data_IF_296319839847
#
_entry.id   IF_296319839847
#
_cell.length_a   1.000
_cell.length_b   1.000
_cell.length_c   1.000
_cell.angle_alpha   90.00
_cell.angle_beta   90.00
_cell.angle_gamma   90.00
#
_symmetry.space_group_name_H-M   'P 1'
#
loop_
_entity.id
_entity.type
_entity.pdbx_description
1 polymer ?
#
# COMPACT_ATOMS: atom_id res chain seq x y z
N UNK A 1 11.19 -21.58 -19.17
CA UNK A 1 11.99 -20.54 -18.29
C UNK A 1 11.32 -19.94 -17.27
N UNK A 2 11.46 -20.28 -16.43
CA UNK A 2 10.66 -19.78 -14.39
C UNK A 2 10.62 -18.36 -15.17
N UNK A 3 9.20 -18.47 -14.58
CA UNK A 3 9.05 -16.70 -14.60
C UNK A 3 9.80 -16.42 -13.16
N UNK A 4 10.43 -14.41 -13.62
CA UNK A 4 10.66 -14.02 -12.62
C UNK A 4 9.28 -13.05 -11.80
N UNK A 5 9.05 -12.88 -11.17
CA UNK A 5 8.00 -12.48 -10.54
C UNK A 5 8.21 -11.01 -9.83
N UNK A 6 8.21 -9.78 -10.09
CA UNK A 6 8.65 -8.77 -9.63
C UNK A 6 7.44 -7.59 -9.83
N UNK A 7 6.71 -8.20 -9.52
CA UNK A 7 5.10 -7.25 -8.86
C UNK A 7 4.33 -7.63 -7.82
N UNK A 8 5.06 -7.96 -6.76
CA UNK A 8 4.43 -8.11 -5.51
C UNK A 8 3.82 -6.38 -4.59
N UNK A 9 4.01 -5.39 -5.46
CA UNK A 9 3.50 -5.01 -4.62
C UNK A 9 1.44 -4.58 -4.95
N UNK A 10 1.85 -5.24 -6.18
CA UNK A 10 0.12 -5.25 -6.88
C UNK A 10 -0.43 -6.69 -5.96
N UNK A 11 0.08 -7.72 -5.61
CA UNK A 11 -0.16 -8.92 -5.00
C UNK A 11 0.76 -9.74 -4.99
N UNK A 12 0.39 -10.86 -3.74
CA UNK A 12 1.86 -11.52 -3.53
C UNK A 12 1.59 -12.80 -3.59
N UNK A 13 2.33 -13.89 -3.95
CA UNK A 13 1.98 -15.36 -3.86
C UNK A 13 1.73 -15.84 -2.38
N UNK A 14 0.56 -16.55 -2.18
CA UNK A 14 0.11 -16.96 -1.18
C UNK A 14 1.04 -17.63 0.26
N UNK A 15 1.47 -17.67 0.88
CA UNK A 15 2.29 -18.08 2.16
C UNK A 15 2.34 -19.78 2.00
N UNK A 16 2.91 -20.87 2.78
CA UNK A 16 2.45 -22.21 2.63
C UNK A 16 1.98 -21.96 4.48
N UNK A 17 2.69 -21.49 5.03
CA UNK A 17 2.05 -20.87 6.44
C UNK A 17 0.80 -20.77 6.23
N UNK A 18 0.64 -19.41 5.54
CA UNK A 18 -1.14 -18.80 5.34
C UNK A 18 -1.63 -20.10 4.85
N UNK A 19 -1.64 -20.84 3.81
CA UNK A 19 -2.29 -22.08 3.67
C UNK A 19 -3.01 -22.94 4.47
N UNK A 20 -2.02 -23.56 5.30
CA UNK A 20 -1.70 -24.51 5.92
C UNK A 20 -2.96 -23.97 7.45
N UNK A 21 -2.89 -22.91 7.60
CA UNK A 21 -3.31 -22.24 8.76
C UNK A 21 -4.90 -21.65 8.31
N UNK A 22 -4.96 -22.27 7.22
CA UNK A 22 -6.54 -21.79 6.73
C UNK A 22 -7.27 -22.82 6.27
N UNK A 23 -6.28 -24.10 6.06
CA UNK A 23 -7.12 -25.81 5.85
C UNK A 23 -7.98 -25.90 6.79
N UNK A 24 -7.77 -26.18 8.10
CA UNK A 24 -8.68 -26.69 8.92
C UNK A 24 -10.05 -25.97 9.30
N UNK A 25 -9.97 -24.54 8.84
CA UNK A 25 -11.71 -24.09 9.20
C UNK A 25 -12.06 -24.04 8.01
N UNK A 26 -11.30 -24.74 6.62
CA UNK A 26 -12.65 -24.94 5.73
C UNK A 26 -12.53 -26.30 5.18
N UNK A 27 -12.20 -27.32 6.70
CA UNK A 27 -12.43 -28.91 6.02
C UNK A 27 -13.17 -29.03 7.59
N UNK A 28 -12.86 -28.80 8.79
CA UNK A 28 -13.21 -29.28 10.30
C UNK A 28 -13.58 -28.17 11.10
N UNK A 29 -13.47 -27.13 11.02
CA UNK A 29 -13.68 -25.88 12.44
C UNK A 29 -14.72 -24.83 11.15
N UNK A 30 -15.48 -25.78 10.74
CA UNK A 30 -16.58 -24.54 9.87
C UNK A 30 -17.72 -23.97 10.43
N UNK A 31 -17.85 -23.47 12.26
CA UNK A 31 -18.77 -23.43 12.79
C UNK A 31 -19.27 -21.57 12.75
N UNK A 32 -20.32 -21.03 12.92
CA UNK A 32 -20.48 -19.67 12.76
C UNK A 32 -20.03 -19.23 14.16
N UNK A 33 -19.09 -18.25 14.17
CA UNK A 33 -18.24 -18.00 15.56
C UNK A 33 -19.16 -17.61 16.29
N UNK A 34 -20.63 -16.68 15.62
CA UNK A 34 -22.01 -16.63 16.59
C UNK A 34 -22.94 -17.50 17.22
N UNK A 35 -22.25 -19.03 16.50
CA UNK A 35 -22.86 -19.66 17.82
C UNK A 35 -22.86 -20.27 18.99
N UNK A 36 -24.12 -20.49 19.93
CA UNK A 36 -23.70 -21.20 21.11
C UNK A 36 -22.91 -22.41 21.36
N UNK A 37 -23.52 -23.37 20.35
CA UNK A 37 -22.93 -24.77 20.51
C UNK A 37 -21.32 -24.70 20.35
N UNK A 38 -20.97 -26.05 20.63
CA UNK A 38 -19.46 -26.31 20.73
C UNK A 38 -18.85 -25.86 19.35
N UNK A 39 -19.01 -25.64 18.21
CA UNK A 39 -19.12 -26.29 17.03
C UNK A 39 -18.52 -25.00 16.75
N UNK A 40 -19.51 -23.52 17.48
CA UNK A 40 -19.33 -22.12 17.19
C UNK A 40 -18.39 -22.00 18.03
N UNK A 41 -18.49 -21.95 19.06
CA UNK A 41 -17.61 -22.01 20.46
C UNK A 41 -15.62 -22.00 19.52
N UNK A 42 -15.55 -23.19 18.89
CA UNK A 42 -14.09 -23.17 18.24
C UNK A 42 -14.38 -22.20 17.27
N UNK A 43 -15.02 -21.97 16.74
CA UNK A 43 -14.57 -20.78 15.62
C UNK A 43 -14.43 -19.77 16.57
N UNK A 44 -15.25 -19.18 17.29
CA UNK A 44 -15.05 -17.81 18.17
C UNK A 44 -13.71 -17.51 18.86
N UNK A 45 -13.02 -19.14 18.77
CA UNK A 45 -11.82 -19.34 19.99
C UNK A 45 -10.99 -18.50 18.72
N UNK A 46 -11.11 -19.50 17.89
CA UNK A 46 -10.24 -19.72 16.65
C UNK A 46 -10.21 -17.87 16.09
N UNK A 47 -11.31 -17.30 15.82
CA UNK A 47 -11.51 -15.65 16.02
C UNK A 47 -10.59 -14.75 16.62
N UNK A 48 -10.95 -15.02 17.96
CA UNK A 48 -10.08 -14.16 18.93
C UNK A 48 -8.62 -14.07 19.22
N UNK A 49 -8.27 -15.81 19.08
CA UNK A 49 -6.76 -15.79 18.65
C UNK A 49 -6.12 -15.64 17.90
N UNK A 50 -6.83 -15.20 16.24
CA UNK A 50 -6.31 -14.72 15.24
C UNK A 50 -6.41 -13.33 15.60
N UNK A 51 -6.65 -12.75 16.11
CA UNK A 51 -7.26 -11.21 16.12
C UNK A 51 -5.93 -10.79 17.69
N UNK A 52 -5.66 -11.51 18.32
CA UNK A 52 -4.50 -11.21 19.32
C UNK A 52 -3.72 -11.32 18.73
N UNK A 53 -2.78 -12.30 17.38
CA UNK A 53 -1.78 -12.27 17.14
C UNK A 53 -2.15 -10.98 15.90
N UNK A 54 -2.75 -10.70 15.52
CA UNK A 54 -2.52 -9.54 14.90
C UNK A 54 -2.18 -8.41 15.84
N UNK A 55 -3.35 -7.88 16.44
CA UNK A 55 -2.85 -6.79 17.61
C UNK A 55 -1.67 -6.70 18.08
N UNK A 56 -1.31 -8.04 18.10
CA UNK A 56 0.56 -8.47 18.66
C UNK A 56 1.56 -7.76 18.00
N UNK A 57 1.28 -8.14 16.50
CA UNK A 57 2.17 -7.59 15.59
C UNK A 57 2.06 -5.96 15.25
N UNK A 58 0.56 -5.54 15.34
CA UNK A 58 0.78 -4.01 15.64
C UNK A 58 1.59 -2.94 16.91
N UNK A 59 1.53 -3.93 18.41
CA UNK A 59 1.56 -3.17 19.06
C UNK A 59 0.00 -2.75 19.87
N UNK A 60 -1.46 -3.64 19.32
CA UNK A 60 -2.03 -2.77 19.79
C UNK A 60 -2.85 -3.82 20.68
N UNK A 61 -4.40 -3.51 21.17
CA UNK A 61 -4.85 -4.32 22.18
C UNK A 61 -5.73 -5.08 20.73
N UNK A 62 -6.66 -6.28 21.19
CA UNK A 62 -7.58 -7.05 20.82
C UNK A 62 -8.55 -6.41 20.18
N UNK A 63 -9.47 -5.81 21.09
CA UNK A 63 -10.41 -4.74 20.96
C UNK A 63 -10.30 -4.16 20.11
N UNK A 64 -9.14 -3.31 19.58
CA UNK A 64 -8.84 -2.18 18.42
C UNK A 64 -8.78 -2.90 17.19
N UNK A 65 -8.76 -4.03 17.11
CA UNK A 65 -8.80 -4.80 15.42
C UNK A 65 -9.96 -5.18 15.23
N UNK A 66 -10.40 -4.83 13.57
CA UNK A 66 -11.87 -4.80 13.24
C UNK A 66 -11.33 -5.57 11.77
N UNK A 67 -12.18 -6.72 11.90
CA UNK A 67 -11.95 -7.55 9.96
C UNK A 67 -12.71 -6.67 8.73
N UNK A 68 -12.12 -6.66 8.04
CA UNK A 68 -12.65 -5.88 6.53
C UNK A 68 -12.69 -6.71 5.04
N UNK A 69 -12.91 -6.92 4.37
CA UNK A 69 -12.44 -7.59 2.54
C UNK A 69 -11.45 -7.18 2.54
N UNK A 70 -10.31 -5.66 3.05
CA UNK A 70 -9.44 -5.66 2.45
C UNK A 70 -9.35 -4.00 2.95
N UNK A 71 -7.91 -3.78 2.44
CA UNK A 71 -7.50 -2.33 2.66
C UNK A 71 -8.36 -0.99 2.39
N UNK A 72 -8.97 -1.59 0.84
CA UNK A 72 -10.23 -0.07 0.39
C UNK A 72 -11.17 -0.03 1.51
N UNK A 73 -12.11 -1.22 2.26
CA UNK A 73 -13.09 -1.06 2.90
C UNK A 73 -12.28 -0.16 4.11
N UNK A 74 -10.83 -1.01 4.38
CA UNK A 74 -10.69 -0.28 5.53
C UNK A 74 -10.53 1.31 5.66
N UNK A 75 -9.40 1.77 4.46
CA UNK A 75 -9.84 3.27 4.21
C UNK A 75 -10.90 3.50 4.15
N UNK A 76 -11.68 3.37 3.48
CA UNK A 76 -13.10 3.77 3.66
C UNK A 76 -13.81 3.99 4.73
N UNK A 77 -13.78 2.86 5.72
CA UNK A 77 -14.33 2.93 6.67
C UNK A 77 -13.81 4.20 7.68
N UNK A 78 -12.17 4.16 8.03
CA UNK A 78 -11.45 5.39 8.83
C UNK A 78 -12.46 6.20 8.43
N UNK A 79 -11.87 6.73 7.34
CA UNK A 79 -12.04 8.04 6.81
C UNK A 79 -13.34 8.80 7.17
N UNK A 80 -14.78 7.70 6.80
CA UNK A 80 -16.15 7.91 6.86
C UNK A 80 -16.51 8.25 8.53
N UNK A 81 -15.59 7.37 9.11
CA UNK A 81 -15.91 7.53 10.46
C UNK A 81 -15.17 8.77 11.20
N UNK A 82 -14.15 9.17 10.89
CA UNK A 82 -13.77 10.27 10.89
C UNK A 82 -14.37 11.45 10.59
N UNK A 83 -14.61 11.70 9.76
CA UNK A 83 -15.21 12.72 8.82
C UNK A 83 -16.60 12.97 9.57
N UNK A 84 -17.45 11.94 9.72
CA UNK A 84 -18.87 11.96 10.71
C UNK A 84 -18.74 12.50 11.78
N UNK A 85 -17.51 11.99 12.64
CA UNK A 85 -17.51 12.55 14.16
C UNK A 85 -17.08 13.88 14.39
N UNK A 86 -16.53 14.31 13.18
CA UNK A 86 -15.90 15.99 12.75
C UNK A 86 -17.14 16.50 12.35
N UNK A 87 -18.15 16.21 11.39
CA UNK A 87 -19.13 17.01 11.21
C UNK A 87 -19.92 17.38 12.27
N UNK A 88 -20.37 16.08 13.23
CA UNK A 88 -20.91 16.41 14.88
C UNK A 88 -20.13 17.32 15.28
N UNK A 89 -19.49 17.69 15.81
CA UNK A 89 -18.47 19.00 16.20
C UNK A 89 -18.32 19.85 15.36
N UNK A 90 -18.74 20.38 14.44
CA UNK A 90 -19.12 21.47 13.29
C UNK A 90 -17.42 21.24 12.55
N UNK A 91 -16.73 20.52 12.72
CA UNK A 91 -15.16 20.52 11.88
C UNK A 91 -15.73 19.34 10.16
N UNK A 92 -14.63 20.22 9.77
CA UNK A 92 -15.42 19.54 8.17
C UNK A 92 -13.66 19.73 7.43
N UNK A 93 -12.70 20.41 8.00
CA UNK A 93 -11.13 19.85 7.09
C UNK A 93 -10.54 18.68 7.53
N UNK A 94 -9.83 18.24 6.00
CA UNK A 94 -9.33 16.88 6.47
C UNK A 94 -8.07 17.14 4.88
N UNK A 95 -6.71 16.54 6.05
CA UNK A 95 -5.52 16.71 5.31
C UNK A 95 -5.16 15.27 4.57
N UNK A 96 -4.88 15.71 3.32
CA UNK A 96 -4.42 14.07 2.61
C UNK A 96 -2.92 15.06 2.06
N UNK A 97 -2.57 13.55 0.94
CA UNK A 97 -1.51 14.13 0.34
C UNK A 97 -2.27 13.77 -1.24
N UNK A 98 -1.47 14.30 -2.05
CA UNK A 98 -1.47 14.35 -3.61
C UNK A 98 -1.60 13.06 -4.37
N UNK A 99 -1.08 12.07 -3.66
CA UNK A 99 0.01 10.47 -4.54
C UNK A 99 -1.06 9.37 -3.28
N UNK A 100 -1.87 9.57 -2.77
CA UNK A 100 -2.60 8.32 -1.71
C UNK A 100 -3.08 7.34 -2.69
N UNK A 101 -3.62 6.29 -2.61
CA UNK A 101 -4.20 5.32 -2.90
C UNK A 101 -5.51 5.65 -3.32
N UNK A 102 -6.11 4.96 -4.79
CA UNK A 102 -7.66 5.64 -4.58
C UNK A 102 -8.79 5.39 -4.09
N UNK A 103 -8.46 4.17 -3.54
CA UNK A 103 -9.25 4.05 -1.81
C UNK A 103 -9.41 5.24 -0.98
N UNK A 104 -8.40 6.07 -0.61
CA UNK A 104 -8.46 6.89 0.04
C UNK A 104 -8.91 8.44 -0.86
N UNK A 105 -8.46 8.60 -2.31
CA UNK A 105 -8.81 10.15 -3.28
C UNK A 105 -9.96 9.81 -3.29
N UNK A 106 -10.40 8.67 -3.57
CA UNK A 106 -12.13 8.93 -4.21
C UNK A 106 -13.10 9.06 -3.24
N UNK A 107 -12.80 8.58 -1.86
CA UNK A 107 -13.60 8.85 -0.36
C UNK A 107 -13.39 10.42 -0.12
N UNK A 108 -12.06 10.64 -0.27
CA UNK A 108 -11.80 11.78 0.10
C UNK A 108 -12.83 13.25 -0.77
N UNK A 109 -12.76 12.65 -2.34
CA UNK A 109 -13.75 13.31 -3.61
C UNK A 109 -15.05 13.35 -3.17
N UNK A 110 -15.79 12.27 -2.58
CA UNK A 110 -16.70 11.95 -1.93
C UNK A 110 -17.06 12.72 -1.12
N UNK A 111 -16.67 12.69 0.13
CA UNK A 111 -16.72 14.09 1.13
C UNK A 111 -16.21 15.60 0.65
N UNK A 112 -15.89 15.79 -0.19
CA UNK A 112 -16.10 16.83 -0.67
C UNK A 112 -17.39 17.19 -1.80
N UNK A 113 -18.11 16.17 -2.29
CA UNK A 113 -19.42 16.38 -2.96
C UNK A 113 -20.18 16.99 -1.68
N UNK A 114 -20.05 15.92 -0.59
CA UNK A 114 -20.49 16.16 1.11
C UNK A 114 -20.16 17.74 1.79
N UNK A 115 -19.51 18.62 1.76
CA UNK A 115 -19.32 19.44 1.99
C UNK A 115 -18.13 19.79 2.77
N UNK A 116 -17.31 18.59 2.71
CA UNK A 116 -15.79 18.68 3.41
C UNK A 116 -15.01 19.50 2.80
N UNK A 117 -13.95 20.20 3.05
CA UNK A 117 -12.69 20.90 2.21
C UNK A 117 -11.61 19.75 2.87
N UNK A 118 -10.76 19.18 1.49
CA UNK A 118 -10.10 18.59 1.75
C UNK A 118 -8.51 19.53 1.29
N UNK A 119 -7.70 19.45 1.94
CA UNK A 119 -6.39 19.81 1.59
C UNK A 119 -5.42 18.70 1.36
N UNK A 120 -5.03 18.55 0.24
CA UNK A 120 -4.17 17.63 -0.71
C UNK A 120 -2.48 18.54 0.00
N UNK A 121 -1.74 17.84 0.43
CA UNK A 121 0.16 18.40 0.71
C UNK A 121 0.75 17.95 -0.51
N UNK A 122 1.30 18.84 -1.50
CA UNK A 122 2.42 18.97 -2.17
C UNK A 122 3.80 17.57 -1.73
N UNK A 123 3.49 17.02 -2.23
CA UNK A 123 4.80 15.72 -1.41
C UNK A 123 6.65 15.95 -2.00
N UNK A 124 6.84 16.54 -2.90
CA UNK A 124 7.80 17.20 -3.43
C UNK A 124 8.61 15.97 -4.45
N UNK A 125 9.63 16.11 -4.74
CA UNK A 125 10.10 15.42 -5.88
C UNK A 125 10.39 13.93 -5.42
N UNK A 126 10.91 13.37 -4.14
CA UNK A 126 10.85 12.37 -3.00
C UNK A 126 9.58 11.71 -2.87
N UNK A 127 8.85 12.11 -3.41
CA UNK A 127 7.57 11.88 -2.95
C UNK A 127 7.28 11.26 -1.06
N UNK A 128 7.68 12.60 -0.30
CA UNK A 128 7.23 12.58 0.81
C UNK A 128 6.51 14.25 1.55
N UNK A 129 6.29 14.31 2.52
CA UNK A 129 6.25 15.05 3.35
C UNK A 129 7.04 15.22 4.71
N UNK A 130 6.96 16.58 5.35
CA UNK A 130 7.06 16.74 6.43
C UNK A 130 6.63 16.73 7.78
N UNK A 131 5.86 16.39 9.02
CA UNK A 131 5.56 16.76 10.17
C UNK A 131 5.36 18.59 10.51
N UNK A 132 6.38 19.09 10.02
CA UNK A 132 6.17 20.92 9.97
C UNK A 132 5.40 21.27 8.48
N UNK A 133 4.50 20.61 7.31
CA UNK A 133 3.67 20.71 6.34
C UNK A 133 2.27 20.58 7.46
N UNK A 134 2.57 19.22 7.66
CA UNK A 134 1.19 19.09 8.83
C UNK A 134 0.98 20.19 9.36
N UNK A 135 1.53 20.26 10.59
CA UNK A 135 1.69 21.30 11.66
C UNK A 135 1.03 22.59 10.64
N UNK A 136 1.37 22.81 10.10
CA UNK A 136 0.84 24.42 9.37
C UNK A 136 0.11 24.11 8.50
N UNK A 137 -0.86 23.03 8.06
CA UNK A 137 -2.25 22.94 7.25
C UNK A 137 -2.85 22.48 8.20
N UNK A 138 -2.79 22.33 9.49
CA UNK A 138 -3.65 22.30 10.69
C UNK A 138 -4.85 22.94 11.16
N UNK A 139 -5.98 23.36 10.92
CA UNK A 139 -7.43 24.76 11.53
C UNK A 139 -7.94 23.92 12.53
N UNK A 140 -8.32 24.48 12.99
CA UNK A 140 -9.32 24.51 14.64
C UNK A 140 -10.24 23.76 13.89
N UNK A 141 -10.87 23.78 12.39
CA UNK A 141 -12.23 22.59 12.52
C UNK A 141 -11.56 21.48 11.49
N UNK A 142 -10.09 21.31 11.92
CA UNK A 142 -9.65 19.86 10.90
C UNK A 142 -10.31 18.62 11.77
N UNK A 143 -10.68 17.75 11.18
CA UNK A 143 -11.33 16.18 12.08
C UNK A 143 -10.52 15.13 11.71
N UNK A 144 -9.60 15.23 10.81
CA UNK A 144 -8.82 14.38 10.46
C UNK A 144 -7.54 14.80 9.42
N UNK A 145 -6.72 14.19 9.77
CA UNK A 145 -4.80 13.69 8.62
C UNK A 145 -5.03 12.63 8.40
N UNK A 146 -4.64 12.12 6.91
CA UNK A 146 -5.06 10.65 6.48
C UNK A 146 -3.50 11.08 5.45
N UNK A 147 -2.69 10.03 6.02
CA UNK A 147 -1.54 9.74 5.41
C UNK A 147 -1.11 8.44 4.82
N UNK A 148 -0.77 8.13 3.67
CA UNK A 148 -0.25 6.87 3.52
C UNK A 148 1.03 6.57 4.40
N UNK A 149 1.27 5.40 4.45
CA UNK A 149 2.67 4.54 4.97
C UNK A 149 3.57 5.19 4.43
N UNK A 150 3.06 4.36 3.20
CA UNK A 150 4.21 3.85 2.27
C UNK A 150 3.98 4.11 0.85
N UNK A 151 4.78 4.42 -0.19
CA UNK A 151 3.77 4.57 -1.63
C UNK A 151 3.96 3.47 -2.01
N UNK A 152 2.68 2.60 -2.60
CA UNK A 152 2.85 1.66 -3.57
C UNK A 152 3.76 1.65 -4.87
N UNK A 153 3.89 2.64 -5.35
CA UNK A 153 4.33 3.16 -6.64
C UNK A 153 5.85 3.05 -6.89
N UNK A 154 6.35 4.58 -5.80
CA UNK A 154 7.74 4.66 -5.84
C UNK A 154 8.37 4.12 -4.71
N UNK A 155 7.64 4.26 -3.66
CA UNK A 155 8.69 2.80 -2.57
C UNK A 155 8.47 3.97 -1.23
N UNK A 156 8.39 5.39 -1.51
CA UNK A 156 9.38 6.31 -0.36
C UNK A 156 8.01 6.03 0.93
N UNK A 157 9.16 6.02 1.95
CA UNK A 157 8.20 5.94 3.56
C UNK A 157 7.73 7.15 3.68
N UNK A 158 6.95 7.64 4.33
CA UNK A 158 6.53 8.35 5.34
C UNK A 158 6.92 9.15 6.72
N UNK A 159 7.28 9.83 7.19
CA UNK A 159 7.44 10.05 8.99
C UNK A 159 6.27 10.02 9.35
N UNK A 160 5.75 8.63 9.25
CA UNK A 160 4.43 8.41 10.44
C UNK A 160 4.31 9.22 11.99
N UNK A 161 5.60 8.58 12.73
CA UNK A 161 5.65 8.62 13.74
C UNK A 161 5.70 10.35 14.09
N UNK A 162 6.26 10.99 13.65
CA UNK A 162 6.06 12.67 13.82
C UNK A 162 5.42 13.17 13.07
N UNK A 163 4.27 12.75 12.43
CA UNK A 163 2.91 12.93 11.92
C UNK A 163 2.24 12.80 13.00
N UNK A 164 2.43 11.42 13.72
CA UNK A 164 1.24 11.22 14.79
C UNK A 164 1.50 11.84 15.71
N UNK A 165 2.56 12.40 15.91
CA UNK A 165 2.89 13.31 17.24
C UNK A 165 2.18 14.77 16.94
N UNK A 166 2.48 14.95 15.72
CA UNK A 166 1.91 16.54 15.63
C UNK A 166 0.68 16.53 15.58
N UNK A 167 -0.29 15.31 15.39
CA UNK A 167 -2.08 15.24 15.46
C UNK A 167 -2.34 14.76 16.21
N UNK A 168 -1.42 14.03 17.73
CA UNK A 168 -2.08 13.97 19.30
C UNK A 168 -2.02 15.16 19.38
N UNK A 169 -0.75 16.08 19.05
CA UNK A 169 -0.82 17.52 20.03
C UNK A 169 -1.86 18.50 19.96
N UNK A 170 -2.25 18.46 18.60
CA UNK A 170 -3.44 19.16 17.84
C UNK A 170 -4.94 18.38 18.49
N UNK A 171 -4.78 17.41 18.88
CA UNK A 171 -5.82 16.58 19.59
C UNK A 171 -7.08 15.93 18.20
N UNK A 172 -5.91 16.12 16.29
CA UNK A 172 -6.51 15.89 15.20
C UNK A 172 -6.55 14.00 15.08
N UNK A 173 -7.46 13.38 15.06
CA UNK A 173 -7.10 11.81 14.48
C UNK A 173 -6.70 11.53 13.03
N UNK A 174 -5.71 10.56 13.50
CA UNK A 174 -4.16 10.42 12.36
C UNK A 174 -4.74 9.31 11.76
N UNK A 175 -5.38 8.52 10.23
CA UNK A 175 -5.12 7.69 10.22
C UNK A 175 -4.25 7.63 9.28
N UNK A 176 -3.17 6.32 9.06
CA UNK A 176 -2.55 5.85 7.91
C UNK A 176 -3.02 4.41 6.86
N UNK A 177 -2.52 4.40 5.57
CA UNK A 177 -3.17 3.23 4.35
C UNK A 177 -1.50 2.54 4.72
N UNK A 178 -1.73 1.83 5.83
CA UNK A 178 -0.14 1.13 5.83
C UNK A 178 -0.16 -0.02 5.10
N UNK A 179 -1.11 -0.69 4.19
CA UNK A 179 -1.31 -2.24 3.31
C UNK A 179 -0.20 -1.89 2.22
N UNK A 180 0.93 -1.00 2.08
CA UNK A 180 2.16 -1.46 1.66
C UNK A 180 3.08 -1.41 2.66
N UNK A 181 2.80 -1.33 3.89
CA UNK A 181 4.10 -0.53 4.87
C UNK A 181 4.07 -2.69 6.03
N UNK A 182 2.79 -2.98 6.39
CA UNK A 182 2.43 -4.06 7.13
C UNK A 182 3.06 -5.57 6.53
N UNK A 183 4.05 -6.03 7.47
CA UNK A 183 4.90 -6.88 7.46
C UNK A 183 6.88 -6.87 6.66
N UNK A 184 6.16 -5.36 6.25
CA UNK A 184 7.47 -4.71 5.16
C UNK A 184 8.56 -4.27 6.24
N UNK A 185 7.79 -3.26 6.68
CA UNK A 185 8.54 -2.21 7.92
C UNK A 185 7.99 -2.19 9.23
N UNK A 186 8.63 -2.52 10.43
CA UNK A 186 8.09 -2.20 11.64
C UNK A 186 7.12 -1.45 12.16
N UNK A 187 5.88 -1.89 12.92
CA UNK A 187 4.88 -0.91 12.69
C UNK A 187 4.48 -1.15 14.19
N UNK A 188 4.69 0.34 14.85
CA UNK A 188 4.10 -0.03 16.87
C UNK A 188 2.57 1.34 16.55
N UNK A 189 1.73 1.15 16.49
CA UNK A 189 0.43 1.97 16.22
C UNK A 189 0.63 3.12 17.78
N UNK A 190 1.14 2.15 19.12
CA UNK A 190 1.50 3.30 20.24
C UNK A 190 2.51 4.25 20.36
N UNK A 191 3.65 3.90 19.76
CA UNK A 191 4.80 4.95 19.77
C UNK A 191 4.56 5.43 18.48
N UNK A 192 4.41 5.53 17.57
CA UNK A 192 3.74 6.27 16.17
C UNK A 192 2.30 6.93 16.62
N UNK A 193 1.61 7.23 17.70
CA UNK A 193 0.50 7.70 17.85
C UNK A 193 -0.21 7.76 16.68
N UNK A 194 -0.42 6.77 16.22
CA UNK A 194 -1.65 5.96 15.03
C UNK A 194 -3.23 5.95 15.39
N UNK A 195 -3.97 6.42 15.16
CA UNK A 195 -5.36 6.45 15.73
C UNK A 195 -6.38 5.40 15.23
N UNK A 196 -5.99 5.31 13.71
CA UNK A 196 -6.57 4.26 13.25
C UNK A 196 -5.32 4.00 11.90
N UNK A 197 -5.30 2.81 11.27
CA UNK A 197 -4.39 2.21 10.85
C UNK A 197 -4.95 1.04 9.88
N UNK A 198 -4.75 0.94 8.43
CA UNK A 198 -5.67 0.10 7.33
C UNK A 198 -4.51 -1.29 6.82
N UNK A 199 -4.98 -2.17 6.81
CA UNK A 199 -3.75 -3.00 6.18
C UNK A 199 -4.33 -4.04 4.85
N UNK A 200 -3.86 -4.67 4.21
CA UNK A 200 -4.37 -6.27 3.37
C UNK A 200 -3.72 -7.05 3.31
N UNK A 201 -4.05 -8.13 3.52
CA UNK A 201 -3.28 -9.51 3.35
C UNK A 201 -2.84 -9.90 2.64
N UNK A 202 -3.26 -9.55 1.04
CA UNK A 202 -2.64 -10.05 -0.02
C UNK A 202 -1.43 -9.67 -0.25
N UNK A 203 -0.65 -8.46 0.51
CA UNK A 203 0.00 -7.52 0.08
C UNK A 203 1.33 -8.31 0.90
N UNK A 204 1.12 -8.86 2.63
CA UNK A 204 2.22 -9.73 3.24
C UNK A 204 2.33 -11.36 2.77
N UNK A 205 2.07 -12.04 1.27
CA UNK A 205 1.27 -13.16 1.37
C UNK A 205 0.33 -14.15 2.21
N UNK A 206 -0.49 -13.09 2.53
CA UNK A 206 -1.90 -13.50 3.09
C UNK A 206 -2.96 -13.87 1.88
N UNK A 207 -3.89 -14.57 2.40
CA UNK A 207 -5.22 -14.91 1.10
C UNK A 207 -5.70 -13.00 1.27
N UNK A 208 -6.11 -13.41 -0.54
CA UNK A 208 -6.95 -12.02 -1.21
C UNK A 208 -8.50 -11.78 -0.29
N UNK A 209 -9.01 -11.04 -0.46
CA UNK A 209 -10.20 -10.71 -0.13
C UNK A 209 -10.62 -10.83 1.34
N UNK A 210 -9.43 -10.21 2.49
CA UNK A 210 -9.09 -9.89 3.92
C UNK A 210 -8.22 -9.19 4.17
N UNK A 211 -8.69 -8.32 5.19
CA UNK A 211 -7.96 -6.76 5.49
C UNK A 211 -8.04 -6.37 6.80
N UNK A 212 -7.44 -5.66 7.86
CA UNK A 212 -7.99 -5.35 8.99
C UNK A 212 -8.03 -3.29 8.95
N UNK A 213 -9.03 -3.17 9.45
CA UNK A 213 -8.88 -1.59 10.61
C UNK A 213 -8.20 -1.94 11.84
N UNK A 214 -6.97 -1.56 11.77
CA UNK A 214 -6.96 -1.02 13.68
C UNK A 214 -7.86 0.36 13.52
N UNK A 215 -8.04 0.56 14.73
CA UNK A 215 -9.01 1.66 15.31
C UNK A 215 -8.67 1.85 16.67
N UNK A 216 -8.17 2.91 17.33
CA UNK A 216 -7.69 2.93 19.10
C UNK A 216 -8.60 2.84 19.58
N UNK A 217 -9.10 2.68 20.64
CA UNK A 217 -9.74 2.56 21.25
C UNK A 217 -10.36 3.48 22.09
N UNK A 218 -11.75 4.23 21.98
CA UNK A 218 -12.17 5.48 21.71
C UNK A 218 -12.53 6.30 20.28
N UNK A 219 -12.19 5.58 19.47
CA UNK A 219 -12.75 6.13 18.18
C UNK A 219 -13.35 5.68 17.89
N UNK A 220 -14.71 6.15 17.45
CA UNK A 220 -15.62 5.72 17.24
C UNK A 220 -15.98 5.58 15.62
N UNK A 221 -16.13 3.76 15.44
CA UNK A 221 -16.47 3.64 13.96
C UNK A 221 -17.94 3.77 13.95
N UNK A 222 -18.11 3.54 12.24
CA UNK A 222 -19.48 3.95 11.67
C UNK A 222 -19.28 2.47 10.77
N UNK A 223 -20.64 1.29 11.10
CA UNK A 223 -20.89 0.60 9.63
C UNK A 223 -21.08 1.12 8.71
N UNK A 224 -20.08 0.41 7.36
CA UNK A 224 -20.41 0.69 5.79
C UNK A 224 -21.62 -0.41 5.41
N UNK A 225 -21.02 -1.67 6.04
CA UNK A 225 -22.01 -2.74 5.81
C UNK A 225 -22.95 -2.71 7.20
N UNK A 226 -24.16 -2.74 6.81
CA UNK A 226 -25.20 -3.23 7.51
C UNK A 226 -25.67 -4.34 7.53
N UNK A 227 -26.55 -4.80 8.96
CA UNK A 227 -26.81 -5.95 9.22
C UNK A 227 -26.52 -6.69 10.58
N UNK A 228 -25.75 -7.86 10.97
CA UNK A 228 -25.67 -8.58 11.95
C UNK A 228 -24.63 -7.64 12.93
N UNK A 229 -23.99 -8.46 13.68
CA UNK A 229 -23.81 -7.60 14.99
C UNK A 229 -22.08 -8.10 14.81
N UNK A 230 -21.64 -9.01 13.91
CA UNK A 230 -20.31 -9.55 13.75
C UNK A 230 -19.36 -7.81 13.79
N UNK A 231 -18.17 -8.05 14.13
CA UNK A 231 -16.95 -6.73 14.30
C UNK A 231 -17.83 -6.03 15.40
N UNK A 232 -18.59 -6.72 16.44
CA UNK A 232 -19.05 -5.62 17.58
C UNK A 232 -19.90 -4.31 16.90
N UNK A 233 -20.94 -4.81 15.72
CA UNK A 233 -21.77 -3.78 15.18
C UNK A 233 -20.79 -2.78 14.35
N UNK A 234 -19.96 -3.19 13.83
CA UNK A 234 -18.99 -2.03 13.15
C UNK A 234 -18.84 -2.44 11.62
N UNK A 235 -18.83 -4.07 11.23
CA UNK A 235 -18.95 -4.73 9.69
C UNK A 235 -19.67 -5.89 10.14
N UNK A 236 -20.62 -5.90 9.12
CA UNK A 236 -22.07 -7.15 9.50
C UNK A 236 -21.55 -7.83 8.23
N UNK A 237 -21.77 -9.11 8.67
CA UNK A 237 -21.88 -10.48 7.61
C UNK A 237 -20.70 -11.33 8.54
N UNK A 238 -20.57 -12.81 8.59
CA UNK A 238 -20.52 -13.79 9.08
C UNK A 238 -18.68 -14.01 8.75
N UNK A 239 -17.73 -13.55 9.62
CA UNK A 239 -16.23 -13.89 9.71
C UNK A 239 -16.06 -14.95 8.24
N UNK A 240 -15.04 -14.49 7.83
CA UNK A 240 -14.40 -15.34 6.62
C UNK A 240 -13.32 -15.93 7.61
N UNK A 241 -13.11 -17.10 8.71
CA UNK A 241 -12.97 -17.49 9.20
C UNK A 241 -11.30 -17.96 8.63
N UNK A 242 -11.33 -18.96 8.01
CA UNK A 242 -10.44 -19.29 7.21
C UNK A 242 -9.49 -18.32 6.68
N UNK A 243 -9.52 -17.39 5.90
CA UNK A 243 -8.98 -16.11 5.43
C UNK A 243 -8.41 -15.15 6.71
N UNK A 244 -9.17 -15.23 7.70
CA UNK A 244 -8.72 -14.50 8.62
C UNK A 244 -7.42 -15.26 9.56
N UNK A 245 -7.72 -16.86 9.42
CA UNK A 245 -6.30 -17.05 9.61
C UNK A 245 -5.36 -17.27 9.26
N UNK A 246 -5.50 -17.34 7.90
CA UNK A 246 -4.20 -17.24 6.76
C UNK A 246 -3.82 -15.68 7.01
N UNK A 247 -4.49 -14.63 7.03
CA UNK A 247 -4.18 -13.75 7.27
C UNK A 247 -3.08 -13.79 8.62
N UNK A 248 -3.79 -14.03 9.59
CA UNK A 248 -3.25 -13.76 11.15
C UNK A 248 -1.34 -14.71 11.02
N UNK A 249 -1.57 -15.78 10.53
CA UNK A 249 -0.24 -16.48 10.15
C UNK A 249 0.37 -15.70 9.19
N UNK A 250 0.16 -15.16 8.01
CA UNK A 250 1.05 -14.67 7.01
C UNK A 250 1.59 -13.64 7.74
N UNK A 251 0.98 -12.59 8.80
CA UNK A 251 1.08 -11.10 9.34
C UNK A 251 2.43 -11.42 10.21
N UNK A 252 1.77 -12.67 10.96
CA UNK A 252 3.32 -13.11 12.20
C UNK A 252 4.19 -13.08 11.75
N UNK A 253 4.14 -14.68 10.31
CA UNK A 253 5.60 -14.46 9.41
C UNK A 253 6.23 -13.61 8.95
N UNK A 254 5.55 -12.61 8.68
CA UNK A 254 5.84 -11.63 7.89
C UNK A 254 6.61 -10.70 9.17
N UNK A 255 6.26 -10.21 10.19
CA UNK A 255 6.78 -9.33 11.51
C UNK A 255 7.99 -10.00 12.16
N UNK A 256 7.81 -11.55 12.29
CA UNK A 256 8.83 -12.49 12.59
C UNK A 256 10.54 -12.19 11.92
N UNK A 257 10.58 -12.34 10.82
CA UNK A 257 11.21 -11.85 9.85
C UNK A 257 11.60 -10.85 9.02
N UNK A 258 10.69 -9.44 9.83
CA UNK A 258 11.17 -7.65 8.89
C UNK A 258 12.68 -7.70 8.82
N UNK A 259 13.41 -8.22 10.05
CA UNK A 259 14.84 -7.28 9.60
C UNK A 259 15.54 -8.23 8.72
N UNK A 260 15.45 -9.54 8.55
CA UNK A 260 16.06 -10.54 7.81
C UNK A 260 15.66 -10.33 6.06
N UNK A 261 14.35 -10.11 6.05
CA UNK A 261 13.79 -9.96 4.65
C UNK A 261 14.09 -8.62 4.45
N UNK A 262 14.35 -7.97 5.09
CA UNK A 262 14.65 -5.91 4.61
C UNK A 262 15.73 -6.11 4.03
N UNK A 263 16.92 -6.78 5.11
CA UNK A 263 18.48 -6.67 4.40
C UNK A 263 18.45 -7.44 2.97
N UNK A 264 17.82 -8.41 2.90
CA UNK A 264 17.69 -9.53 2.07
C UNK A 264 17.32 -9.05 0.86
N UNK A 265 16.09 -8.70 0.61
CA UNK A 265 15.33 -7.81 -0.09
C UNK A 265 16.11 -6.18 -0.76
N UNK A 266 16.15 -5.60 0.04
CA UNK A 266 17.13 -4.32 -0.06
C UNK A 266 18.46 -4.28 -1.25
N UNK A 267 19.54 -5.59 -0.56
CA UNK A 267 20.40 -5.84 -1.33
C UNK A 267 19.81 -6.38 -2.85
N UNK A 268 19.13 -6.38 -2.96
CA UNK A 268 18.63 -7.25 -4.46
C UNK A 268 17.62 -6.08 -5.13
N UNK A 269 16.97 -5.23 -4.49
CA UNK A 269 16.94 -3.85 -4.82
C UNK A 269 17.72 -2.99 -5.53
N UNK A 270 18.64 -2.69 -4.16
CA UNK A 270 20.20 -1.48 -4.54
C UNK A 270 20.65 -2.33 -5.73
N UNK A 271 21.11 -3.19 -6.15
CA UNK A 271 21.59 -4.21 -7.45
C UNK A 271 20.80 -3.38 -8.54
N UNK A 272 19.33 -3.64 -8.48
CA UNK A 272 18.45 -2.89 -9.48
C UNK A 272 18.86 -1.96 -9.71
N UNK A 273 18.76 -0.70 -8.71
CA UNK A 273 18.22 0.64 -9.06
C UNK A 273 19.71 1.47 -9.70
N UNK A 274 21.14 0.47 -9.10
CA UNK A 274 22.19 0.83 -9.52
C UNK A 274 22.60 0.03 -10.78
N UNK A 275 21.54 -0.89 -11.40
CA UNK A 275 22.46 -1.28 -12.80
C UNK A 275 21.27 -0.24 -14.08
N UNK A 276 19.96 -0.61 -13.02
CA UNK A 276 19.16 0.55 -13.86
C UNK A 276 19.16 2.22 -14.27
N UNK A 277 19.56 2.73 -13.18
CA UNK A 277 20.77 3.78 -13.21
C UNK A 277 21.77 4.16 -14.12
N UNK A 278 21.67 3.29 -14.75
CA UNK A 278 23.30 3.11 -16.08
C UNK A 278 22.38 3.41 -17.04
N UNK A 279 21.18 3.12 -17.70
CA UNK A 279 20.15 3.27 -18.60
C UNK A 279 20.27 5.52 -18.94
N UNK A 280 20.94 5.54 -19.95
CA UNK A 280 20.72 6.97 -20.19
C UNK A 280 19.56 7.51 -20.37
N UNK A 281 19.00 8.43 -20.06
CA UNK A 281 17.33 9.12 -19.85
C UNK A 281 16.87 8.36 -19.03
N UNK A 282 17.05 7.93 -17.76
CA UNK A 282 16.22 7.32 -17.08
C UNK A 282 16.51 8.24 -15.95
N UNK A 283 15.39 7.74 -14.62
CA UNK A 283 15.21 8.26 -13.41
C UNK A 283 15.17 7.60 -12.56
N UNK A 284 15.13 7.09 -11.21
CA UNK A 284 14.98 6.72 -10.11
C UNK A 284 13.62 7.30 -9.35
N UNK A 285 12.22 7.26 -9.26
CA UNK A 285 11.62 7.58 -8.55
C UNK A 285 11.13 7.46 -7.23
N UNK A 286 11.14 8.31 -6.24
CA UNK A 286 10.75 8.34 -5.10
C UNK A 286 11.89 8.28 -4.28
N UNK A 287 12.08 8.27 -2.78
CA UNK A 287 13.32 8.64 -1.77
C UNK A 287 14.18 7.35 -2.27
N UNK A 288 15.93 8.16 -2.51
CA UNK A 288 16.49 6.79 -2.63
C UNK A 288 16.99 6.48 -1.70
N UNK A 289 16.56 6.14 -0.22
CA UNK A 289 17.03 5.69 1.33
C UNK A 289 16.27 5.50 1.51
N UNK A 290 15.10 6.40 1.70
CA UNK A 290 14.12 6.10 2.93
C UNK A 290 12.82 5.28 2.29
N UNK A 291 12.94 4.15 1.70
CA UNK A 291 11.93 3.52 0.51
C UNK A 291 11.78 1.87 0.89
N UNK A 292 10.74 1.37 0.70
CA UNK A 292 10.28 0.26 1.02
C UNK A 292 11.62 -0.64 0.54
N UNK A 293 11.83 -1.90 1.16
CA UNK A 293 12.64 -2.83 0.93
C UNK A 293 12.67 -3.81 -0.69
N UNK A 294 11.85 -3.47 -1.10
CA UNK A 294 11.42 -4.46 -2.47
C UNK A 294 11.16 -3.38 -3.49
N UNK A 295 10.85 -1.84 -3.25
CA UNK A 295 10.09 -1.29 -4.77
C UNK A 295 11.46 -0.48 -5.08
N UNK A 296 11.69 -0.87 -6.79
CA UNK A 296 11.86 -0.51 -7.73
C UNK A 296 11.24 0.53 -8.86
N UNK A 297 11.41 1.94 -8.66
CA UNK A 297 10.05 2.65 -9.69
C UNK A 297 11.46 3.82 -10.30
N UNK A 298 10.93 3.28 -12.34
CA UNK A 298 11.95 3.92 -12.90
C UNK A 298 10.79 4.52 -13.71
N UNK A 299 10.81 5.95 -14.38
CA UNK A 299 10.92 6.32 -15.50
C UNK A 299 12.28 6.32 -16.92
N UNK A 300 11.86 5.92 -18.16
CA UNK A 300 12.63 5.68 -18.77
C UNK A 300 12.04 7.20 -20.22
N UNK A 301 12.52 7.82 -20.58
CA UNK A 301 12.34 8.65 -21.44
C UNK A 301 12.58 8.17 -22.70
N UNK A 302 11.53 8.58 -23.45
CA UNK A 302 11.14 8.22 -24.94
C UNK A 302 11.00 6.94 -25.04
N UNK A 303 10.09 6.23 -24.50
CA UNK A 303 9.64 4.76 -24.37
C UNK A 303 7.85 4.98 -24.13
N UNK A 304 6.58 3.85 -24.27
CA UNK A 304 5.73 3.32 -23.21
C UNK A 304 5.80 2.44 -22.64
N UNK A 305 5.58 2.95 -21.04
CA UNK A 305 5.83 1.46 -20.28
C UNK A 305 4.99 0.44 -20.89
N UNK A 306 3.25 0.14 -21.01
CA UNK A 306 2.69 -0.61 -21.37
C UNK A 306 3.58 -1.29 -22.48
N UNK A 307 4.23 -1.06 -23.36
CA UNK A 307 5.04 -1.76 -24.49
C UNK A 307 6.08 -2.64 -23.80
N UNK A 308 6.77 -1.56 -22.60
CA UNK A 308 7.69 -2.33 -21.96
C UNK A 308 7.44 -3.82 -20.81
N UNK A 309 6.00 -3.55 -20.85
CA UNK A 309 5.51 -4.34 -20.03
C UNK A 309 5.62 -6.06 -20.65
N UNK A 310 4.46 -5.92 -21.91
CA UNK A 310 4.22 -7.06 -22.76
C UNK A 310 5.73 -7.24 -22.60
N UNK A 311 6.97 -6.89 -23.59
CA UNK A 311 8.06 -7.31 -24.00
C UNK A 311 9.01 -7.75 -22.94
N UNK A 312 8.99 -6.99 -21.81
CA UNK A 312 9.21 -8.34 -20.22
C UNK A 312 8.90 -9.61 -20.06
N UNK A 313 7.29 -9.50 -20.24
CA UNK A 313 6.51 -10.29 -19.83
C UNK A 313 6.77 -11.51 -20.97
N UNK A 314 7.05 -11.38 -22.37
CA UNK A 314 7.55 -12.50 -23.32
C UNK A 314 9.10 -12.72 -22.70
N UNK A 315 9.59 -12.01 -22.08
CA UNK A 315 11.11 -12.71 -21.35
C UNK A 315 11.09 -13.25 -20.55
N UNK A 316 9.08 -13.40 -20.24
CA UNK A 316 9.32 -14.09 -18.12
C UNK A 316 9.12 -13.39 -17.46
N UNK A 317 9.19 -12.27 -17.50
CA UNK A 317 9.82 -11.14 -15.99
C UNK A 317 8.29 -10.56 -16.37
N UNK A 318 7.68 -10.56 -14.79
CA UNK A 318 6.30 -9.95 -14.49
C UNK A 318 6.20 -8.86 -13.66
N UNK A 319 5.99 -7.47 -14.32
CA UNK A 319 6.48 -6.30 -13.77
C UNK A 319 5.21 -5.25 -13.71
N UNK A 320 5.03 -4.01 -13.53
CA UNK A 320 4.20 -3.14 -13.48
C UNK A 320 4.51 -1.48 -14.12
N UNK A 321 3.67 -0.78 -14.17
CA UNK A 321 3.55 0.41 -14.19
C UNK A 321 3.01 1.22 -13.12
N UNK A 322 3.25 2.40 -13.02
CA UNK A 322 2.48 3.42 -11.87
C UNK A 322 0.80 2.85 -12.16
N UNK A 323 0.47 3.14 -13.59
CA UNK A 323 -0.64 3.24 -13.72
C UNK A 323 -1.83 2.02 -13.53
N UNK A 324 -0.81 0.56 -13.15
CA UNK A 324 -1.70 -0.44 -13.22
C UNK A 324 -3.28 -0.76 -12.27
N UNK A 325 -3.20 0.40 -11.42
CA UNK A 325 -4.89 0.26 -10.60
C UNK A 325 -5.80 0.75 -11.72
N UNK A 326 -5.85 1.47 -12.66
CA UNK A 326 -6.56 2.47 -13.49
C UNK A 326 -6.39 1.06 -14.96
N UNK A 327 -6.07 0.49 -15.20
CA UNK A 327 -6.24 -0.47 -16.59
C UNK A 327 -7.87 0.14 -17.45
N UNK A 328 -7.45 0.78 -18.58
CA UNK A 328 -7.97 1.30 -19.73
C UNK A 328 -7.80 2.68 -19.48
N UNK A 329 -7.19 3.24 -19.09
CA UNK A 329 -6.78 4.97 -19.14
C UNK A 329 -5.37 5.26 -19.54
N UNK A 330 -5.43 5.80 -20.50
CA UNK A 330 -4.21 6.69 -21.38
C UNK A 330 -3.43 7.33 -20.15
N UNK A 331 -3.62 7.83 -19.03
CA UNK A 331 -3.23 8.73 -18.68
C UNK A 331 -2.13 8.09 -17.28
N UNK A 332 -0.65 8.67 -17.63
CA UNK A 332 0.26 8.55 -16.63
C UNK A 332 -0.26 8.71 -14.66
N UNK A 333 0.81 8.07 -14.35
CA UNK A 333 0.51 7.96 -12.71
C UNK A 333 0.43 9.09 -12.24
N UNK A 334 -0.77 9.12 -10.95
CA UNK A 334 -1.28 10.75 -10.30
C UNK A 334 -0.27 10.57 -9.60
N UNK A 335 0.84 9.62 -9.23
CA UNK A 335 1.90 9.31 -8.17
C UNK A 335 2.83 9.88 -8.85
N UNK A 336 3.07 9.68 -10.22
CA UNK A 336 4.38 10.47 -10.88
C UNK A 336 4.28 12.10 -11.43
N UNK A 337 2.64 12.16 -11.37
CA UNK A 337 2.62 13.87 -11.86
C UNK A 337 2.93 14.21 -10.55
N UNK A 338 2.31 13.96 -9.79
CA UNK A 338 2.56 14.49 -7.69
C UNK A 338 3.68 14.74 -7.45
N UNK A 339 5.24 13.82 -8.11
CA UNK A 339 6.56 13.93 -7.71
C UNK A 339 6.79 14.60 -8.47
N UNK A 340 6.25 15.39 -9.81
CA UNK A 340 6.68 16.63 -10.85
C UNK A 340 7.32 15.77 -11.58
N UNK A 341 7.10 14.64 -12.15
CA UNK A 341 7.09 14.27 -13.16
C UNK A 341 6.47 14.62 -14.86
N UNK A 342 7.03 14.88 -15.49
CA UNK A 342 6.44 15.59 -16.88
C UNK A 342 5.38 14.41 -17.45
N UNK A 343 4.52 14.57 -17.62
CA UNK A 343 3.41 13.53 -18.63
C UNK A 343 4.12 13.02 -19.94
N UNK A 344 5.27 13.51 -20.33
CA UNK A 344 6.02 12.56 -20.85
C UNK A 344 7.37 11.43 -20.68
N UNK A 345 7.42 11.88 -19.57
CA UNK A 345 8.32 11.06 -18.65
C UNK A 345 7.61 10.04 -18.23
N UNK A 346 6.37 10.45 -17.40
CA UNK A 346 5.57 9.40 -16.62
C UNK A 346 5.35 8.15 -17.54
N UNK A 347 4.95 8.49 -18.30
CA UNK A 347 4.55 7.47 -19.78
C UNK A 347 5.36 6.01 -19.31
N UNK A 348 6.81 6.22 -19.38
CA UNK A 348 7.84 5.43 -19.86
C UNK A 348 8.12 4.67 -18.51
N UNK A 349 7.03 4.40 -17.14
CA UNK A 349 7.49 4.28 -16.02
C UNK A 349 7.32 2.69 -16.11
N UNK A 350 8.59 1.95 -14.80
CA UNK A 350 8.66 0.24 -14.68
C UNK A 350 8.67 0.57 -13.09
N UNK A 351 7.85 -0.19 -12.54
CA UNK A 351 7.96 -0.62 -11.17
C UNK A 351 8.16 -2.26 -11.71
N UNK A 352 9.39 -2.35 -10.33
CA UNK A 352 9.28 -3.64 -10.03
C UNK A 352 9.09 -4.05 -8.42
N UNK A 353 8.49 -4.84 -7.77
CA UNK A 353 8.27 -5.07 -6.70
C UNK A 353 8.80 -6.24 -5.91
N UNK A 354 10.24 -6.66 -5.54
CA UNK A 354 10.78 -7.63 -4.70
C UNK A 354 10.02 -8.19 -3.70
N UNK A 355 10.12 -9.53 -3.29
CA UNK A 355 9.78 -10.07 -2.08
C UNK A 355 10.73 -11.08 -1.73
N UNK A 356 11.42 -11.32 -0.82
CA UNK A 356 12.20 -12.55 0.07
C UNK A 356 12.00 -13.92 -0.77
N UNK A 357 11.27 -14.03 -1.59
CA UNK A 357 11.91 -15.14 -2.25
C UNK A 357 12.49 -15.19 -3.65
N UNK A 358 12.81 -13.53 -4.13
CA UNK A 358 13.09 -13.14 -5.36
C UNK A 358 14.93 -13.76 -4.98
N UNK A 359 15.41 -13.71 -5.95
CA UNK A 359 17.26 -14.03 -5.74
C UNK A 359 18.17 -13.42 -7.00
N UNK A 360 19.62 -13.89 -6.78
CA UNK A 360 20.13 -12.43 -7.11
C UNK A 360 20.05 -13.12 -8.70
N UNK A 361 19.61 -14.50 -9.06
CA UNK A 361 19.71 -14.46 -10.22
C UNK A 361 18.14 -14.00 -10.83
N UNK A 362 17.30 -13.44 -10.37
CA UNK A 362 15.93 -13.04 -10.80
C UNK A 362 16.97 -11.27 -11.46
N UNK A 363 17.02 -10.81 -10.25
CA UNK A 363 17.89 -9.68 -10.77
C UNK A 363 18.96 -9.35 -11.95
N UNK A 364 19.75 -10.65 -12.02
CA UNK A 364 20.59 -10.40 -13.24
C UNK A 364 19.55 -11.10 -14.53
N UNK A 365 18.54 -11.48 -14.47
CA UNK A 365 17.62 -11.91 -15.57
C UNK A 365 16.89 -10.20 -16.18
N UNK A 366 16.90 -9.38 -14.92
CA UNK A 366 16.24 -8.39 -15.35
C UNK A 366 17.09 -7.41 -15.64
N UNK A 367 18.06 -7.44 -14.92
CA UNK A 367 18.89 -6.58 -15.51
C UNK A 367 19.64 -6.54 -17.10
N UNK A 368 19.74 -7.42 -17.37
CA UNK A 368 20.08 -8.21 -19.00
C UNK A 368 18.71 -7.43 -19.81
N UNK A 369 17.49 -7.83 -19.66
CA UNK A 369 16.48 -7.95 -20.10
C UNK A 369 15.88 -6.14 -20.38
N UNK A 370 15.48 -5.33 -19.22
CA UNK A 370 15.22 -4.23 -19.54
C UNK A 370 15.89 -3.04 -20.30
N UNK A 371 17.58 -3.14 -20.36
CA UNK A 371 18.43 -1.89 -21.41
C UNK A 371 18.32 -2.83 -22.44
N UNK A 372 18.08 -4.13 -22.98
CA UNK A 372 17.74 -4.06 -24.23
C UNK A 372 16.34 -3.87 -24.72
N UNK A 373 15.16 -4.39 -23.82
CA UNK A 373 13.93 -3.80 -24.13
C UNK A 373 13.90 -2.14 -24.30
N UNK A 374 14.29 -1.23 -23.64
CA UNK A 374 14.56 -0.02 -23.37
C UNK A 374 15.25 0.35 -25.03
N UNK A 375 16.38 -0.07 -24.83
CA UNK A 375 17.04 0.36 -26.39
C UNK A 375 16.04 -0.47 -27.79
N UNK A 376 15.67 -1.22 -27.81
CA UNK A 376 14.30 -1.57 -29.20
C UNK A 376 13.00 -0.98 -29.13
N UNK A 377 12.26 -0.69 -28.01
CA UNK A 377 11.56 0.52 -28.19
C UNK A 377 11.86 2.38 -28.25
N UNK A 378 13.00 2.42 -28.57
CA UNK A 378 13.66 3.77 -28.41
C UNK A 378 14.33 3.80 -29.84
N UNK A 379 14.48 2.50 -30.44
CA UNK A 379 14.77 2.76 -31.79
C UNK A 379 13.33 2.77 -32.83
N UNK A 380 12.33 2.09 -32.26
CA UNK A 380 11.10 2.24 -32.89
C UNK A 380 10.38 3.62 -32.25
N UNK A 381 10.52 4.63 -31.89
CA UNK A 381 9.72 5.26 -31.36
C UNK A 381 9.81 6.60 -31.72
N UNK A 382 9.37 7.29 -32.76
CA UNK A 382 9.17 8.53 -33.61
C UNK A 382 9.67 9.65 -31.97
N UNK A 383 9.13 9.46 -31.00
CA UNK A 383 9.51 10.67 -29.95
C UNK A 383 11.25 10.57 -30.12
N UNK A 384 11.68 9.84 -29.64
CA UNK A 384 12.77 9.59 -29.73
C UNK A 384 14.04 9.76 -30.40
N UNK A 385 13.29 9.57 -31.28
CA UNK A 385 14.13 10.38 -32.87
C UNK A 385 14.59 12.00 -33.09
N UNK A 386 12.77 12.35 -32.63
CA UNK A 386 12.93 13.90 -32.16
C UNK A 386 13.79 14.06 -30.85
N UNK A 387 14.23 13.88 -29.97
CA UNK A 387 15.45 14.00 -29.20
C UNK A 387 16.23 13.77 -29.54
N UNK A 388 16.79 12.85 -30.16
CA UNK A 388 18.23 12.55 -30.78
C UNK A 388 18.44 13.09 -31.54
N UNK A 389 17.38 13.75 -32.72
CA UNK A 389 18.41 14.43 -33.80
C UNK A 389 17.97 16.24 -33.20
N UNK A 390 17.68 16.56 -31.72
CA UNK A 390 17.65 17.62 -31.26
C UNK A 390 16.31 18.45 -31.45
N UNK A 391 15.54 18.14 -32.25
CA UNK A 391 14.07 18.52 -32.60
C UNK A 391 13.11 18.98 -30.95
N UNK A 392 13.36 18.35 -30.00
CA UNK A 392 13.12 18.63 -28.40
C UNK A 392 14.12 18.49 -27.72
N UNK A 393 14.05 18.99 -26.24
CA UNK A 393 15.21 19.12 -25.84
C UNK A 393 15.07 17.31 -24.87
N UNK A 394 15.52 17.17 -24.30
CA UNK A 394 15.71 15.77 -23.09
C UNK A 394 15.32 16.58 -22.10
N UNK A 395 14.40 15.53 -21.16
CA UNK A 395 14.18 15.80 -19.86
C UNK A 395 15.01 15.33 -18.94
N UNK A 396 15.47 14.02 -19.00
CA UNK A 396 15.94 13.43 -18.08
C UNK A 396 17.57 13.16 -18.13
#
# INVERSE_FOLDING_TARGET
>A
MTTVYADNAATTQMSRAAIDAMLPYMETIYGNPSSLHSVGQQAAEALQNARERIAACLNASPREIYFTSGGSEADNQAILSAARLGARKGKKHIISTAFEHHAVLHTLKKLEKEGFEIELLPVGAIGTITAQQVKSALRADTCLVTVMYANNEIGSILPIAEIGEVCREAGVLFHTDAVQAAGHVPIDVQAQHIDMLSLSAHKFHGPKGIGVLYARQGVPLTSLIEGGAQERGKRAGTENLPAIMGMAAALEDACAHIDENARKVSALRDRLIAGLSMIPHSALNGDPVNRLPGNVSFCFEGIEGESLLLLLDAKGICASSGSACTSGSLDPSHVLLAIGRPHEVAHGSLRLSLCEWNTDEDVDRILAAVPEVVAYLREMSPMWKDLISGRKPFIL
#
